data_IF_117948473707
#
_entry.id   IF_117948473707
#
_cell.length_a   1.000
_cell.length_b   1.000
_cell.length_c   1.000
_cell.angle_alpha   90.00
_cell.angle_beta   90.00
_cell.angle_gamma   90.00
#
_symmetry.space_group_name_H-M   'P 1'
#
loop_
_entity.id
_entity.type
_entity.pdbx_description
1 polymer ?
#
# COMPACT_ATOMS: atom_id res chain seq x y z
N UNK A 1 3.21 4.87 23.23
CA UNK A 1 2.55 3.42 23.39
C UNK A 1 1.42 3.44 23.41
N UNK A 2 0.91 3.63 24.31
CA UNK A 2 -0.76 3.81 24.93
C UNK A 2 -1.67 4.54 24.38
N UNK A 3 -1.17 5.60 23.75
CA UNK A 3 -2.25 6.77 22.95
C UNK A 3 -2.25 5.97 21.53
N UNK A 4 -1.45 5.31 20.72
CA UNK A 4 -1.20 4.70 19.49
C UNK A 4 -2.64 3.68 19.41
N UNK A 5 -2.62 2.65 21.00
CA UNK A 5 -3.68 1.97 20.72
C UNK A 5 -5.23 2.31 21.11
N UNK A 6 -4.95 3.60 21.79
CA UNK A 6 -6.23 4.31 21.81
C UNK A 6 -6.93 4.41 20.59
N UNK A 7 -6.26 5.65 19.33
CA UNK A 7 -6.46 5.52 18.50
C UNK A 7 -6.81 4.74 17.26
N UNK A 8 -6.11 3.59 17.51
CA UNK A 8 -6.53 1.91 16.94
C UNK A 8 -8.09 1.93 17.37
N UNK A 9 -8.12 1.97 18.63
CA UNK A 9 -9.54 1.31 19.13
C UNK A 9 -10.76 2.45 18.80
N UNK A 10 -10.50 3.49 18.49
CA UNK A 10 -11.67 4.48 18.13
C UNK A 10 -11.61 4.11 16.63
N UNK A 11 -11.21 3.94 15.81
CA UNK A 11 -10.68 3.59 14.92
C UNK A 11 -11.63 2.06 14.45
N UNK A 12 -11.85 1.38 15.15
CA UNK A 12 -12.53 0.09 15.37
C UNK A 12 -14.03 0.28 15.81
N UNK A 13 -14.20 1.15 16.55
CA UNK A 13 -15.47 1.31 16.78
C UNK A 13 -16.21 2.04 15.79
N UNK A 14 -15.91 3.37 15.13
CA UNK A 14 -15.93 3.86 14.22
C UNK A 14 -16.45 2.84 12.91
N UNK A 15 -15.96 1.44 12.58
CA UNK A 15 -16.98 0.49 11.94
C UNK A 15 -17.26 -0.51 12.52
N UNK A 16 -17.97 -0.17 14.02
CA UNK A 16 -19.05 -1.38 14.05
C UNK A 16 -20.72 -0.90 13.86
N UNK A 17 -20.98 0.50 13.40
CA UNK A 17 -21.88 1.18 12.85
C UNK A 17 -22.88 0.93 11.58
N UNK A 18 -23.85 -0.16 11.55
CA UNK A 18 -23.81 -0.66 10.92
C UNK A 18 -25.26 0.69 10.39
N UNK A 19 -25.46 1.22 8.56
CA UNK A 19 -26.66 1.80 8.38
C UNK A 19 -26.51 0.18 7.23
N UNK A 20 -28.37 -0.21 6.99
CA UNK A 20 -28.35 -0.67 6.46
C UNK A 20 -28.89 -0.20 5.00
N UNK A 21 -27.75 0.28 4.21
CA UNK A 21 -28.06 0.84 2.75
C UNK A 21 -28.11 -0.63 1.88
N UNK A 22 -29.04 -0.76 1.13
CA UNK A 22 -29.17 -1.69 -0.14
C UNK A 22 -27.64 -1.30 -0.49
N UNK A 23 -27.26 -2.48 -1.02
CA UNK A 23 -25.65 -2.88 -1.75
C UNK A 23 -26.52 -2.77 -3.28
N UNK A 24 -26.41 -2.11 -3.80
CA UNK A 24 -26.64 -1.96 -5.44
C UNK A 24 -25.36 -2.01 -6.13
N UNK A 25 -24.51 -3.02 -6.94
CA UNK A 25 -23.71 -3.26 -7.34
C UNK A 25 -22.53 -1.65 -7.95
N UNK A 26 -22.14 -1.34 -7.11
CA UNK A 26 -21.04 0.08 -7.53
C UNK A 26 -20.41 0.15 -8.74
N UNK A 27 -20.77 -0.57 -9.83
CA UNK A 27 -20.50 -0.96 -11.40
C UNK A 27 -20.85 0.58 -11.99
N UNK A 28 -19.63 1.38 -11.88
CA UNK A 28 -19.13 2.33 -12.49
C UNK A 28 -20.59 3.07 -13.42
N UNK A 29 -21.44 3.91 -12.43
CA UNK A 29 -22.48 4.25 -13.37
C UNK A 29 -21.65 5.62 -14.01
N UNK A 30 -21.76 5.66 -14.89
CA UNK A 30 -22.17 6.58 -16.23
C UNK A 30 -21.46 7.99 -15.75
N UNK A 31 -20.88 8.66 -15.20
CA UNK A 31 -20.32 10.20 -14.66
C UNK A 31 -19.23 9.88 -15.70
N UNK A 32 -18.96 11.00 -16.57
CA UNK A 32 -17.76 11.14 -17.25
C UNK A 32 -16.60 12.22 -16.52
N UNK A 33 -15.89 11.01 -15.43
CA UNK A 33 -15.17 11.62 -14.66
C UNK A 33 -13.94 11.73 -15.51
N UNK A 34 -13.22 12.81 -15.40
CA UNK A 34 -11.65 12.73 -15.81
C UNK A 34 -10.75 12.00 -15.51
N UNK A 35 -10.37 11.60 -16.33
CA UNK A 35 -9.39 9.91 -16.11
C UNK A 35 -7.96 10.89 -15.24
N UNK A 36 -7.52 11.89 -14.52
CA UNK A 36 -6.75 12.83 -13.56
C UNK A 36 -6.77 12.60 -12.41
N UNK A 37 -8.06 12.67 -12.23
CA UNK A 37 -8.76 12.34 -10.97
C UNK A 37 -8.68 11.27 -10.24
N UNK A 38 -8.19 11.05 -9.33
CA UNK A 38 -8.09 9.85 -8.04
C UNK A 38 -9.35 9.36 -7.78
N UNK A 39 -9.42 7.96 -7.84
CA UNK A 39 -10.35 7.10 -7.90
C UNK A 39 -11.07 7.05 -6.09
N UNK A 40 -9.68 7.28 -5.60
CA UNK A 40 -8.83 6.77 -4.03
C UNK A 40 -8.03 7.51 -3.58
N UNK A 41 -8.25 8.05 -2.13
CA UNK A 41 -6.53 8.31 -1.31
C UNK A 41 -6.57 7.14 -0.37
N UNK A 42 -5.42 6.96 -0.81
CA UNK A 42 -4.57 5.66 0.24
C UNK A 42 -3.44 6.13 1.32
N UNK A 43 -3.61 5.78 2.75
CA UNK A 43 -2.61 5.44 3.29
C UNK A 43 -2.10 4.18 3.89
N UNK A 44 -0.62 4.29 4.00
CA UNK A 44 -0.02 3.20 4.89
C UNK A 44 0.83 3.58 5.46
N UNK A 45 0.77 2.61 6.47
CA UNK A 45 2.19 2.26 7.37
C UNK A 45 2.85 0.87 6.84
N UNK A 46 4.26 1.26 7.08
CA UNK A 46 5.45 0.38 6.74
C UNK A 46 5.35 -0.32 5.62
N UNK A 47 6.29 -1.36 5.00
CA UNK A 47 5.36 -2.22 3.66
C UNK A 47 7.05 -1.62 3.11
N UNK A 48 7.94 -1.24 3.13
CA UNK A 48 9.05 -1.13 2.67
C UNK A 48 9.14 0.08 1.55
N UNK A 49 8.01 1.06 2.37
CA UNK A 49 7.52 2.37 0.93
C UNK A 49 7.74 3.32 2.19
N UNK A 50 8.00 3.40 3.17
CA UNK A 50 8.58 4.62 3.84
C UNK A 50 7.88 4.17 5.74
N UNK A 51 8.17 4.20 7.11
CA UNK A 51 7.43 3.99 8.17
C UNK A 51 5.66 4.55 8.30
N UNK A 52 5.14 6.33 7.45
CA UNK A 52 3.94 6.54 6.64
C UNK A 52 4.17 6.73 5.35
N UNK A 53 3.25 6.41 4.60
CA UNK A 53 2.92 6.95 3.19
C UNK A 53 1.49 7.16 2.88
N UNK A 54 1.57 8.01 2.06
CA UNK A 54 -0.14 8.42 1.72
C UNK A 54 -0.29 8.88 -0.04
N UNK A 55 -1.08 9.13 -0.49
CA UNK A 55 -0.92 9.78 -2.04
C UNK A 55 -2.51 8.85 -2.79
N UNK A 56 -2.75 9.70 -3.53
CA UNK A 56 -3.67 9.33 -4.69
C UNK A 56 -3.51 7.39 -5.43
N UNK A 57 -4.82 7.14 -5.24
CA UNK A 57 -4.87 5.87 -6.30
C UNK A 57 -6.03 5.85 -6.94
N UNK A 58 -5.71 4.88 -8.21
CA UNK A 58 -6.20 4.70 -9.16
C UNK A 58 -7.16 3.36 -9.46
N UNK A 59 -8.41 3.19 -9.62
CA UNK A 59 -9.04 1.83 -10.10
C UNK A 59 -9.33 1.43 -11.48
N UNK A 60 -8.80 0.58 -11.70
CA UNK A 60 -8.71 0.17 -13.47
C UNK A 60 -9.28 -1.21 -13.59
N UNK A 61 -10.10 -1.64 -14.76
CA UNK A 61 -10.23 -3.51 -14.88
C UNK A 61 -11.56 -3.49 -14.20
N UNK A 62 -12.31 -2.80 -13.48
CA UNK A 62 -13.67 -2.86 -13.01
C UNK A 62 -13.58 -3.47 -11.42
N UNK A 63 -12.29 -3.03 -11.04
CA UNK A 63 -12.24 -2.59 -9.87
C UNK A 63 -11.31 -3.93 -9.17
N UNK A 64 -10.59 -4.86 -10.55
CA UNK A 64 -9.14 -5.59 -10.14
C UNK A 64 -8.12 -5.25 -10.03
N UNK A 65 -7.53 -4.11 -10.62
CA UNK A 65 -6.32 -3.70 -10.84
C UNK A 65 -6.51 -1.88 -9.60
N UNK A 66 -5.58 -1.78 -8.85
CA UNK A 66 -5.12 -0.61 -8.50
C UNK A 66 -3.95 -0.02 -8.53
N UNK A 67 -4.11 0.99 -8.69
CA UNK A 67 -2.39 1.67 -9.07
C UNK A 67 -2.29 3.05 -8.17
N UNK A 68 -1.52 2.72 -7.11
CA UNK A 68 -1.19 3.83 -6.18
C UNK A 68 -0.03 4.86 -6.37
N UNK A 69 0.08 5.90 -6.00
CA UNK A 69 1.32 6.96 -6.06
C UNK A 69 1.28 7.36 -4.68
N UNK A 70 2.38 7.14 -4.28
CA UNK A 70 2.29 6.73 -2.78
C UNK A 70 3.85 7.81 -2.13
N UNK A 71 3.12 8.83 -1.21
CA UNK A 71 4.78 9.61 -0.78
C UNK A 71 4.94 8.88 0.49
N UNK A 72 6.26 8.64 0.72
CA UNK A 72 6.65 7.57 2.37
C UNK A 72 7.80 8.06 2.91
N UNK A 73 7.43 8.44 3.97
CA UNK A 73 8.36 9.26 4.94
C UNK A 73 9.13 8.58 6.25
N UNK A 74 10.00 8.28 6.64
CA UNK A 74 10.79 7.19 8.07
C UNK A 74 11.05 8.38 8.09
N UNK A 75 10.67 8.25 9.98
CA UNK A 75 11.71 9.54 10.44
C UNK A 75 13.16 9.28 10.84
N UNK A 76 13.83 9.87 11.06
CA UNK A 76 15.11 9.60 11.70
C UNK A 76 14.68 9.12 13.20
N UNK A 77 15.12 7.44 13.50
CA UNK A 77 15.00 7.22 14.42
C UNK A 77 16.32 7.04 15.18
N UNK A 78 17.04 6.18 14.49
CA UNK A 78 18.48 6.12 14.85
C UNK A 78 19.56 6.44 13.86
N UNK A 79 18.52 7.18 12.49
CA UNK A 79 19.73 7.31 11.38
C UNK A 79 19.61 8.98 11.41
N UNK A 80 20.42 9.25 11.10
CA UNK A 80 21.51 10.62 11.20
C UNK A 80 20.25 11.65 10.23
N UNK A 81 19.50 11.04 9.36
CA UNK A 81 18.48 11.88 8.27
C UNK A 81 17.57 10.86 8.01
N UNK A 82 16.43 11.32 8.23
CA UNK A 82 14.59 11.17 7.66
C UNK A 82 15.02 10.48 6.07
N UNK A 83 14.58 9.79 6.00
CA UNK A 83 13.86 9.56 4.37
C UNK A 83 12.52 9.39 3.85
N UNK A 84 12.76 10.16 2.49
CA UNK A 84 11.74 10.34 1.65
C UNK A 84 11.57 9.29 0.88
N UNK A 85 10.57 8.32 0.57
CA UNK A 85 10.37 7.77 -0.36
C UNK A 85 9.24 7.87 -1.27
N UNK A 86 9.13 7.71 -2.89
CA UNK A 86 7.75 7.71 -3.75
C UNK A 86 7.58 6.64 -3.97
N UNK A 87 6.68 5.68 -4.06
CA UNK A 87 6.87 4.77 -4.32
C UNK A 87 5.63 4.52 -5.42
N UNK A 88 5.07 4.34 -6.80
CA UNK A 88 4.12 3.73 -7.75
C UNK A 88 4.13 2.19 -7.44
N UNK A 89 2.71 1.97 -7.00
CA UNK A 89 1.93 0.59 -6.09
C UNK A 89 1.48 -0.29 -7.10
N UNK A 90 1.68 -1.25 -7.82
CA UNK A 90 0.27 -2.00 -8.64
C UNK A 90 -0.33 -2.87 -7.31
N UNK A 91 -1.48 -3.31 -7.88
CA UNK A 91 -2.44 -4.35 -7.12
C UNK A 91 -3.17 -5.12 -7.65
N UNK A 92 -2.80 -6.11 -7.50
CA UNK A 92 -4.13 -7.32 -8.54
C UNK A 92 -5.04 -8.04 -7.48
N UNK A 93 -6.67 -8.35 -7.54
CA UNK A 93 -7.46 -8.45 -6.83
C UNK A 93 -8.56 -9.69 -8.14
N UNK A 94 -8.61 -10.71 -7.49
CA UNK A 94 -9.33 -11.62 -8.73
C UNK A 94 -10.59 -11.91 -7.71
N UNK A 95 -10.93 -11.80 -6.52
CA UNK A 95 -11.79 -12.48 -5.76
C UNK A 95 -12.03 -11.54 -4.84
N UNK A 96 -13.27 -11.20 -5.53
CA UNK A 96 -14.61 -10.63 -4.58
C UNK A 96 -15.64 -11.17 -4.04
N UNK A 97 -15.63 -11.12 -2.52
CA UNK A 97 -16.57 -12.26 -1.68
C UNK A 97 -17.14 -11.35 -1.25
N UNK A 98 -19.04 -10.64 -1.28
CA UNK A 98 -19.59 -9.62 -0.40
C UNK A 98 -19.99 -11.13 1.10
N UNK A 99 -19.81 -10.68 2.31
CA UNK A 99 -19.65 -11.23 3.01
C UNK A 99 -20.60 -10.81 4.16
N UNK A 100 -21.22 -9.74 4.40
CA UNK A 100 -22.20 -9.26 4.57
C UNK A 100 -22.56 -8.11 3.86
N UNK A 101 -24.04 -7.34 3.61
CA UNK A 101 -24.61 -6.27 3.44
C UNK A 101 -23.19 -5.01 3.41
N UNK A 102 -22.79 -4.54 2.70
CA UNK A 102 -21.95 -3.45 2.19
C UNK A 102 -20.70 -3.93 2.50
N UNK A 103 -20.08 -5.38 2.89
CA UNK A 103 -18.95 -5.51 3.34
C UNK A 103 -18.42 -6.71 2.33
N UNK A 104 -17.30 -6.39 1.64
CA UNK A 104 -16.39 -7.30 0.68
C UNK A 104 -15.09 -7.45 1.07
N UNK A 105 -15.19 -8.72 0.84
CA UNK A 105 -13.71 -9.30 1.05
C UNK A 105 -13.02 -9.54 -0.07
N UNK A 106 -11.67 -9.41 -0.19
CA UNK A 106 -10.97 -9.60 -1.35
C UNK A 106 -9.95 -10.69 -0.59
N UNK A 107 -10.02 -11.78 -0.41
CA UNK A 107 -9.02 -12.57 0.02
C UNK A 107 -7.49 -12.90 -0.10
N UNK A 108 -7.25 -12.60 -1.43
CA UNK A 108 -5.91 -12.53 -2.17
C UNK A 108 -5.83 -11.22 -2.92
N UNK A 109 -4.91 -10.71 -2.57
CA UNK A 109 -4.41 -9.46 -3.85
C UNK A 109 -2.59 -9.95 -3.91
N UNK A 110 -2.49 -9.59 -5.13
CA UNK A 110 -1.09 -9.89 -5.56
C UNK A 110 -0.08 -8.48 -5.70
N UNK A 111 0.50 -8.23 -5.76
CA UNK A 111 1.06 -6.99 -6.16
C UNK A 111 2.20 -6.86 -5.97
N UNK A 112 2.96 -5.53 -6.79
CA UNK A 112 4.56 -4.88 -6.39
C UNK A 112 4.79 -3.50 -6.52
N UNK A 113 5.82 -2.77 -5.70
CA UNK A 113 5.64 -1.52 -5.63
C UNK A 113 7.33 -1.06 -6.67
N UNK A 114 7.45 -0.16 -6.91
CA UNK A 114 8.28 0.61 -7.46
C UNK A 114 8.77 1.29 -6.82
N UNK A 115 9.95 1.74 -5.56
CA UNK A 115 10.16 2.67 -4.75
C UNK A 115 11.42 3.36 -5.10
N UNK A 116 11.07 4.55 -5.20
CA UNK A 116 12.29 5.50 -5.11
C UNK A 116 12.83 6.65 -3.91
N UNK A 117 13.89 6.30 -3.13
CA UNK A 117 14.66 7.28 -2.18
C UNK A 117 15.28 8.18 -2.29
N UNK A 118 14.76 9.13 -2.10
CA UNK A 118 15.02 10.29 -2.01
C UNK A 118 16.37 11.02 -1.00
N UNK A 119 17.54 11.33 -1.50
CA UNK A 119 18.48 11.82 -0.74
C UNK A 119 19.85 11.63 -1.24
N UNK A 120 20.74 12.44 -0.62
CA UNK A 120 22.43 12.05 -1.00
C UNK A 120 23.02 10.81 -0.81
N UNK A 121 22.30 9.98 0.26
CA UNK A 121 22.68 8.91 0.47
C UNK A 121 22.19 7.66 -0.49
N UNK A 122 21.41 7.93 -0.99
CA UNK A 122 20.39 7.17 -2.47
C UNK A 122 21.34 7.39 -3.57
N UNK A 123 22.11 6.33 -4.33
CA UNK A 123 22.83 6.61 -5.58
C UNK A 123 22.09 5.99 -6.92
N UNK A 124 21.82 6.82 -7.26
CA UNK A 124 20.84 6.66 -8.33
C UNK A 124 22.25 6.12 -10.04
N UNK A 125 23.31 6.72 -9.69
CA UNK A 125 24.14 6.68 -10.29
C UNK A 125 25.73 6.17 -9.49
N UNK A 126 25.84 4.72 -9.27
CA UNK A 126 27.36 4.18 -7.95
C UNK A 126 28.17 5.14 -8.85
N UNK A 127 29.07 5.93 -7.11
CA UNK A 127 30.11 6.43 -7.11
C UNK A 127 31.06 6.02 -7.23
N UNK A 128 32.14 6.12 -7.37
CA UNK A 128 33.48 5.64 -8.41
C UNK A 128 34.39 5.19 -6.77
N UNK A 129 33.93 5.13 -5.46
CA UNK A 129 34.36 4.28 -4.64
C UNK A 129 34.19 2.62 -4.16
N UNK A 130 32.97 2.64 -5.50
CA UNK A 130 32.69 1.14 -5.54
C UNK A 130 33.12 0.42 -6.44
N UNK A 131 33.78 -0.35 -6.27
CA UNK A 131 34.15 -1.42 -7.67
C UNK A 131 33.05 -1.86 -8.64
N UNK A 132 33.70 -1.66 -9.48
CA UNK A 132 32.74 -1.88 -10.48
C UNK A 132 32.00 -3.30 -10.47
N UNK A 133 30.51 -3.30 -10.87
CA UNK A 133 29.71 -4.21 -10.66
C UNK A 133 29.56 -4.82 -9.24
N UNK A 134 29.72 -4.34 -8.05
CA UNK A 134 29.38 -4.26 -6.46
C UNK A 134 27.91 -4.47 -6.49
N UNK A 135 27.03 -3.16 -6.90
CA UNK A 135 25.64 -3.25 -7.56
C UNK A 135 25.13 -3.42 -8.49
N UNK A 136 24.56 -4.18 -8.68
CA UNK A 136 23.92 -4.74 -10.20
C UNK A 136 22.73 -3.84 -10.49
N UNK A 137 22.23 -3.72 -9.27
CA UNK A 137 21.08 -2.24 -9.32
C UNK A 137 21.16 -0.77 -8.77
N UNK A 138 20.72 0.45 -9.11
CA UNK A 138 20.63 1.36 -8.16
C UNK A 138 20.45 1.27 -7.05
N UNK A 139 20.89 2.24 -5.89
CA UNK A 139 20.37 1.90 -4.60
C UNK A 139 19.39 2.39 -4.07
N UNK A 140 19.10 3.36 -4.95
CA UNK A 140 18.02 4.53 -4.87
C UNK A 140 16.66 3.73 -5.58
N UNK A 141 16.25 3.04 -6.02
CA UNK A 141 15.27 2.12 -6.00
C UNK A 141 15.16 0.96 -6.11
N UNK A 142 13.80 0.50 -5.54
CA UNK A 142 13.27 -0.93 -4.90
C UNK A 142 12.12 -1.53 -5.65
N UNK A 143 12.56 -2.87 -5.75
CA UNK A 143 11.17 -3.52 -6.44
C UNK A 143 10.40 -4.10 -4.84
N UNK A 144 9.09 -3.96 -4.58
CA UNK A 144 8.47 -4.23 -3.26
C UNK A 144 7.16 -5.18 -3.32
N UNK A 145 7.85 -6.56 -3.66
CA UNK A 145 6.70 -7.31 -3.88
C UNK A 145 5.65 -8.14 -3.02
N UNK A 146 4.78 -8.06 -3.00
CA UNK A 146 3.83 -8.69 -1.87
C UNK A 146 2.44 -9.33 -1.92
N UNK A 147 2.08 -10.12 -0.95
CA UNK A 147 0.74 -10.61 -1.06
C UNK A 147 -0.24 -9.78 0.21
N UNK A 148 -1.83 -9.57 -0.21
CA UNK A 148 -2.03 -9.30 1.05
C UNK A 148 -3.52 -9.26 0.77
N UNK A 149 -4.42 -9.02 1.86
CA UNK A 149 -5.92 -9.07 1.72
C UNK A 149 -6.43 -7.66 2.29
N UNK A 150 -7.75 -7.49 1.88
CA UNK A 150 -8.64 -6.58 2.13
C UNK A 150 -10.01 -6.66 2.05
N UNK A 151 -10.49 -5.88 3.61
CA UNK A 151 -12.08 -5.55 3.75
C UNK A 151 -12.11 -4.11 3.10
N UNK A 152 -13.58 -4.38 3.01
CA UNK A 152 -14.23 -3.27 2.18
C UNK A 152 -15.15 -3.16 2.89
N UNK A 153 -16.04 -1.67 3.52
CA UNK A 153 -17.35 -1.43 3.94
C UNK A 153 -18.10 -0.14 3.11
N UNK A 154 -18.81 -0.14 2.41
CA UNK A 154 -19.43 0.78 2.07
C UNK A 154 -20.04 1.94 3.67
N UNK A 155 -20.03 3.23 2.78
CA UNK A 155 -19.77 4.03 4.21
C UNK A 155 -20.97 5.13 3.97
N UNK A 156 -20.76 5.35 2.21
CA UNK A 156 -21.36 6.39 2.25
C UNK A 156 -22.74 6.32 1.13
N UNK A 157 -23.32 7.21 0.67
CA UNK A 157 -24.07 7.43 -0.41
C UNK A 157 -24.01 8.47 -1.54
N UNK A 158 -24.45 8.19 -2.91
CA UNK A 158 -24.66 9.40 -3.46
C UNK A 158 -23.77 10.49 -3.49
N UNK A 159 -24.66 11.42 -2.41
CA UNK A 159 -24.44 12.40 -1.94
C UNK A 159 -22.99 12.60 -0.87
N UNK A 160 -22.24 11.76 -0.42
CA UNK A 160 -21.33 11.93 0.11
C UNK A 160 -19.83 11.68 -0.28
N UNK A 161 -18.81 12.50 -0.46
CA UNK A 161 -17.24 12.03 -0.54
C UNK A 161 -16.97 11.10 -0.72
N UNK A 162 -16.80 9.98 0.50
CA UNK A 162 -16.17 8.88 0.64
C UNK A 162 -17.57 7.85 0.50
N UNK A 163 -17.52 6.93 -0.66
CA UNK A 163 -18.38 5.81 -0.78
C UNK A 163 -18.04 4.66 0.09
N UNK A 164 -16.57 4.30 0.31
CA UNK A 164 -16.57 3.15 0.40
C UNK A 164 -14.59 3.10 1.34
N UNK A 165 -14.68 2.71 2.25
CA UNK A 165 -13.38 2.53 3.39
C UNK A 165 -13.16 0.98 3.08
N UNK A 166 -11.56 1.12 2.85
CA UNK A 166 -11.18 -0.74 2.30
C UNK A 166 -9.96 -0.62 3.40
N UNK A 167 -9.96 -1.23 4.31
CA UNK A 167 -8.59 -1.89 5.30
C UNK A 167 -8.05 -3.00 4.37
N UNK A 168 -6.62 -3.11 4.78
CA UNK A 168 -5.78 -3.97 3.89
C UNK A 168 -4.61 -4.10 4.80
N UNK A 169 -3.99 -5.15 4.74
CA UNK A 169 -2.95 -6.14 5.13
C UNK A 169 -1.88 -6.54 4.38
N UNK A 170 -0.61 -5.88 4.12
CA UNK A 170 0.17 -6.88 3.10
C UNK A 170 1.26 -7.53 3.97
N UNK A 171 1.92 -8.91 2.97
CA UNK A 171 3.19 -9.26 3.19
C UNK A 171 3.81 -9.42 2.40
N UNK A 172 5.25 -8.51 2.44
CA UNK A 172 5.55 -8.46 0.95
C UNK A 172 7.71 -8.39 1.65
N UNK A 173 8.30 -8.46 0.18
CA UNK A 173 9.71 -8.01 0.58
C UNK A 173 10.38 -7.07 -0.23
N UNK A 174 11.56 -6.88 -0.33
CA UNK A 174 12.36 -6.14 -1.65
C UNK A 174 13.09 -7.20 -2.25
N UNK A 175 13.36 -6.93 -3.56
CA UNK A 175 14.32 -7.25 -4.47
C UNK A 175 15.86 -7.73 -3.62
N UNK A 176 16.44 -6.65 -3.05
CA UNK A 176 17.53 -7.15 -2.26
C UNK A 176 17.85 -8.48 -1.41
N UNK A 177 16.44 -8.29 -0.40
CA UNK A 177 16.18 -9.64 0.43
C UNK A 177 16.18 -10.91 -0.47
N UNK A 178 15.24 -10.82 -1.18
CA UNK A 178 14.99 -11.86 -2.12
C UNK A 178 16.34 -12.47 -2.75
N UNK A 179 16.94 -11.44 -3.49
CA UNK A 179 18.41 -12.10 -3.77
C UNK A 179 19.06 -12.40 -2.90
N UNK A 180 19.42 -11.90 -1.48
CA UNK A 180 20.22 -12.53 -0.27
C UNK A 180 19.52 -14.14 -0.05
N UNK A 181 18.51 -14.02 -0.04
CA UNK A 181 17.72 -15.51 0.47
C UNK A 181 18.45 -16.99 -0.74
N UNK A 182 18.23 -16.27 -1.95
CA UNK A 182 18.88 -16.78 -3.32
C UNK A 182 20.45 -17.15 -3.43
N UNK A 183 21.03 -16.39 -2.76
CA UNK A 183 22.28 -16.64 -2.91
C UNK A 183 22.61 -17.42 -1.32
N UNK A 184 22.43 -17.00 -0.39
CA UNK A 184 22.69 -17.30 0.77
C UNK A 184 21.62 -18.22 2.03
N UNK A 185 21.65 -19.54 1.81
CA UNK A 185 20.70 -20.63 2.25
C UNK A 185 20.71 -20.20 3.64
N UNK A 186 21.34 -20.04 4.26
CA UNK A 186 21.73 -19.93 5.92
C UNK A 186 20.58 -18.56 6.16
N UNK A 187 20.15 -17.55 5.87
CA UNK A 187 18.94 -16.71 6.14
C UNK A 187 17.44 -17.58 5.87
N UNK A 188 17.28 -17.49 7.46
CA UNK A 188 15.63 -17.86 7.60
C UNK A 188 14.49 -16.76 6.82
N UNK A 189 14.03 -17.14 6.04
CA UNK A 189 12.98 -16.51 5.43
C UNK A 189 12.13 -15.39 6.16
N UNK A 190 11.63 -15.48 7.24
CA UNK A 190 11.28 -15.02 8.38
C UNK A 190 11.76 -13.35 8.37
N UNK A 191 13.21 -13.21 8.68
CA UNK A 191 13.80 -12.17 8.49
C UNK A 191 13.95 -11.01 7.53
N UNK A 192 13.54 -11.59 6.65
CA UNK A 192 13.11 -10.82 5.43
C UNK A 192 11.81 -9.76 5.24
N UNK A 193 10.78 -10.58 5.86
CA UNK A 193 9.46 -10.38 5.50
C UNK A 193 9.01 -8.66 6.25
N UNK A 194 8.19 -7.86 5.48
CA UNK A 194 7.83 -6.81 5.69
C UNK A 194 6.48 -6.83 5.80
N UNK A 195 5.87 -6.47 6.74
CA UNK A 195 4.32 -6.07 7.28
C UNK A 195 3.83 -4.96 7.17
N UNK A 196 2.54 -4.96 5.82
CA UNK A 196 1.85 -3.01 6.07
C UNK A 196 0.70 -3.43 6.30
N UNK A 197 -0.08 -2.31 6.80
CA UNK A 197 -1.51 -2.07 6.72
C UNK A 197 -1.99 -0.87 6.44
N UNK A 198 -2.83 -0.59 5.48
CA UNK A 198 -3.55 0.53 5.16
C UNK A 198 -5.01 0.67 5.09
N UNK A 199 -5.29 1.82 4.56
CA UNK A 199 -6.65 2.07 4.28
C UNK A 199 -6.92 2.77 2.95
N UNK A 200 -7.45 2.53 2.45
CA UNK A 200 -8.19 3.62 1.16
C UNK A 200 -9.42 3.95 1.32
N UNK A 201 -9.78 5.11 1.02
CA UNK A 201 -11.02 5.78 1.14
C UNK A 201 -11.58 6.27 -0.40
N UNK A 202 -12.45 5.48 -0.86
CA UNK A 202 -13.06 5.39 -2.76
C UNK A 202 -13.83 6.79 -2.31
N UNK A 203 -13.51 7.66 -3.37
CA UNK A 203 -14.44 9.08 -3.54
C UNK A 203 -15.52 8.75 -4.23
#
# INVERSE_FOLDING_TARGET
MKQLFVCFWYLMILISNSVPGLAQELSSAGSKRNWYLPDQAVVQFAGNIGLFAAGPGYILNRGRINLDFLYGYTPSFEAETSIHTVTGKFAYSRWHRQVAPGYIWEPFKFGTGISYSLGPQFYTTLPKHYPDGYYFWPTSFRLTPFIGTSLSKAVGNQYTLVKQVQAYGEIGTHDLAILSIVNNKALSPWYIISFAFGLKFKL
#
